data_IF_517717215373
#
_entry.id   IF_517717215373
#
_cell.length_a   1.000
_cell.length_b   1.000
_cell.length_c   1.000
_cell.angle_alpha   90.00
_cell.angle_beta   90.00
_cell.angle_gamma   90.00
#
_symmetry.space_group_name_H-M   'P 1'
#
loop_
_entity.id
_entity.type
_entity.pdbx_description
1 polymer ?
#
# COMPACT_ATOMS: atom_id res chain seq x y z
N UNK A 1 -23.94 -31.35 14.36
CA UNK A 1 -24.62 -30.01 15.17
C UNK A 1 -25.53 -29.27 14.33
N UNK A 2 -26.69 -28.95 14.03
CA UNK A 2 -27.15 -28.11 13.05
C UNK A 2 -26.86 -26.75 13.19
N UNK A 3 -26.26 -26.20 14.21
CA UNK A 3 -25.77 -25.05 14.09
C UNK A 3 -24.84 -24.83 13.46
N UNK A 4 -23.98 -25.49 13.53
CA UNK A 4 -22.46 -25.22 12.79
C UNK A 4 -22.53 -25.77 11.42
N UNK A 5 -23.49 -26.55 11.31
CA UNK A 5 -23.62 -26.73 9.44
C UNK A 5 -24.40 -25.59 9.20
N UNK A 6 -25.02 -24.81 9.51
CA UNK A 6 -25.88 -23.67 8.89
C UNK A 6 -24.89 -22.33 9.02
N UNK A 7 -23.67 -22.49 10.29
CA UNK A 7 -22.62 -21.23 10.06
C UNK A 7 -22.09 -21.82 8.95
N UNK A 8 -21.32 -22.72 8.45
CA UNK A 8 -20.18 -23.51 7.80
C UNK A 8 -21.41 -23.21 6.02
N UNK A 9 -22.41 -23.32 6.01
CA UNK A 9 -23.53 -23.03 4.87
C UNK A 9 -23.17 -21.56 4.64
N UNK A 10 -23.89 -20.73 5.71
CA UNK A 10 -23.91 -19.05 5.85
C UNK A 10 -22.10 -18.83 5.50
N UNK A 11 -21.28 -18.87 5.75
CA UNK A 11 -19.53 -18.89 4.99
C UNK A 11 -19.44 -18.98 3.41
N UNK A 12 -19.89 -20.23 3.51
CA UNK A 12 -19.66 -20.89 2.06
C UNK A 12 -20.68 -19.88 0.89
N UNK A 13 -22.09 -19.42 1.46
CA UNK A 13 -22.55 -18.94 0.58
C UNK A 13 -22.93 -17.25 0.35
N UNK A 14 -21.79 -16.90 1.16
CA UNK A 14 -21.85 -15.33 1.57
C UNK A 14 -21.43 -14.65 0.39
N UNK A 15 -20.79 -14.94 -0.79
CA UNK A 15 -20.98 -14.22 -2.15
C UNK A 15 -21.71 -14.21 -2.86
N UNK A 16 -22.98 -14.85 -3.07
CA UNK A 16 -24.10 -15.53 -3.17
C UNK A 16 -24.84 -14.12 -2.96
N UNK A 17 -24.78 -13.74 -1.65
CA UNK A 17 -25.75 -12.74 -1.23
C UNK A 17 -25.09 -11.58 -0.63
N UNK A 18 -23.63 -10.89 -1.16
CA UNK A 18 -23.00 -9.72 -0.98
C UNK A 18 -23.80 -8.50 -2.11
N UNK A 19 -23.45 -7.80 -1.67
CA UNK A 19 -23.87 -6.34 -2.36
C UNK A 19 -23.14 -5.71 -1.90
N UNK A 20 -22.78 -4.09 -3.04
CA UNK A 20 -22.05 -3.51 -3.18
C UNK A 20 -23.28 -2.32 -1.99
N UNK A 21 -22.89 -1.71 -0.76
CA UNK A 21 -23.53 -1.16 -0.10
C UNK A 21 -22.19 0.19 0.49
N UNK A 22 -22.73 1.46 0.67
CA UNK A 22 -21.44 2.67 0.71
C UNK A 22 -20.29 1.97 1.80
N UNK A 23 -20.93 1.39 3.25
CA UNK A 23 -19.81 0.63 3.84
C UNK A 23 -19.34 -0.61 3.32
N UNK A 24 -19.96 -1.27 2.13
CA UNK A 24 -18.82 -2.27 2.07
C UNK A 24 -18.41 -2.19 0.67
N UNK A 25 -18.92 -1.27 -0.17
CA UNK A 25 -17.74 -0.19 -1.39
C UNK A 25 -16.83 0.26 -0.88
N UNK A 26 -16.66 1.07 0.10
CA UNK A 26 -15.24 1.85 0.67
C UNK A 26 -14.27 0.68 1.39
N UNK A 27 -14.45 -0.65 2.03
CA UNK A 27 -13.90 -1.44 2.48
C UNK A 27 -13.18 -2.03 0.98
N UNK A 28 -13.99 -2.49 0.08
CA UNK A 28 -13.38 -3.21 -1.34
C UNK A 28 -12.53 -1.91 -1.93
N UNK A 29 -12.68 -0.90 -1.73
CA UNK A 29 -12.00 0.20 -2.31
C UNK A 29 -10.47 0.53 -2.19
N UNK A 30 -10.42 0.51 -0.40
CA UNK A 30 -9.63 0.93 0.41
C UNK A 30 -8.36 -0.29 0.66
N UNK A 31 -9.26 -1.65 0.65
CA UNK A 31 -8.25 -2.95 0.43
C UNK A 31 -7.91 -3.08 -0.24
N UNK A 32 -8.68 -3.36 -1.44
CA UNK A 32 -8.21 -4.06 -2.57
C UNK A 32 -7.29 -2.67 -3.98
N UNK A 33 -7.94 -1.74 -3.77
CA UNK A 33 -7.11 -0.83 -4.63
C UNK A 33 -6.29 0.31 -4.09
N UNK A 34 -6.80 1.27 -3.13
CA UNK A 34 -6.06 2.43 -2.47
C UNK A 34 -5.25 1.85 -1.89
N UNK A 35 -4.52 0.95 -1.01
CA UNK A 35 -4.23 0.41 -0.07
C UNK A 35 -2.69 -0.30 -0.98
N UNK A 36 -3.21 -1.47 -1.87
CA UNK A 36 -1.80 -1.84 -2.63
C UNK A 36 -1.23 -0.91 -3.36
N UNK A 37 -2.31 0.21 -4.67
CA UNK A 37 -1.83 0.66 -5.39
C UNK A 37 -0.76 1.99 -4.51
N UNK A 38 -0.93 2.42 -3.28
CA UNK A 38 -0.64 3.44 -2.43
C UNK A 38 0.87 2.81 -2.02
N UNK A 39 0.78 1.36 -1.76
CA UNK A 39 2.35 1.04 -1.23
C UNK A 39 2.88 0.48 -2.46
N UNK A 40 2.55 0.35 -3.76
CA UNK A 40 3.77 0.13 -5.36
C UNK A 40 4.00 1.40 -5.59
N UNK A 41 3.08 2.66 -5.40
CA UNK A 41 3.56 3.89 -6.19
C UNK A 41 4.44 4.36 -5.06
N UNK A 42 4.24 4.22 -3.88
CA UNK A 42 5.19 4.82 -2.59
C UNK A 42 7.00 3.86 -2.99
N UNK A 43 6.80 2.77 -3.33
CA UNK A 43 7.75 1.85 -3.50
C UNK A 43 8.40 2.19 -4.61
N UNK A 44 7.93 2.32 -5.79
CA UNK A 44 8.38 2.48 -7.34
C UNK A 44 8.84 3.96 -7.52
N UNK A 45 8.40 4.54 -6.33
CA UNK A 45 8.42 6.66 -6.52
C UNK A 45 9.75 6.39 -5.65
N UNK A 46 10.01 5.56 -4.71
CA UNK A 46 10.92 5.80 -3.93
C UNK A 46 12.54 4.99 -4.19
N UNK A 47 12.04 4.08 -4.61
CA UNK A 47 12.80 3.14 -5.53
C UNK A 47 14.13 3.91 -6.34
N UNK A 48 15.13 3.39 -5.96
CA UNK A 48 16.48 4.16 -6.70
C UNK A 48 16.91 5.32 -6.13
N UNK A 49 16.39 6.75 -5.24
CA UNK A 49 16.13 7.72 -5.22
C UNK A 49 17.12 8.01 -3.99
N UNK A 50 17.95 7.27 -3.33
CA UNK A 50 18.25 7.25 -2.11
C UNK A 50 19.63 6.00 -1.57
N UNK A 51 20.62 6.51 -1.75
CA UNK A 51 21.93 5.99 -1.30
C UNK A 51 23.01 6.70 -0.06
N UNK A 52 22.98 5.57 0.61
CA UNK A 52 23.18 6.49 2.50
C UNK A 52 24.91 5.58 2.65
N UNK A 53 25.05 4.72 1.35
CA UNK A 53 26.43 4.22 1.65
C UNK A 53 27.95 5.08 2.26
N UNK A 54 28.02 5.04 3.13
CA UNK A 54 29.42 5.39 3.39
C UNK A 54 29.09 7.25 3.65
N UNK A 55 28.03 7.55 3.36
CA UNK A 55 27.10 9.26 3.33
C UNK A 55 28.08 10.08 4.96
N UNK A 56 28.63 11.08 4.83
CA UNK A 56 29.40 11.85 6.07
C UNK A 56 27.67 13.11 6.56
N UNK A 57 28.01 13.49 8.09
CA UNK A 57 26.81 14.97 7.96
C UNK A 57 27.65 15.70 6.90
N UNK A 58 26.18 15.98 6.39
CA UNK A 58 25.62 17.44 5.87
C UNK A 58 25.64 16.79 4.35
N UNK A 59 26.06 15.65 3.72
CA UNK A 59 26.11 15.00 2.26
C UNK A 59 24.42 15.11 2.24
N UNK A 60 24.59 14.79 0.70
CA UNK A 60 22.79 14.63 0.28
C UNK A 60 23.29 13.33 0.26
N UNK A 61 21.77 12.47 0.66
CA UNK A 61 21.72 11.32 0.69
C UNK A 61 20.60 10.71 -0.51
N UNK A 62 20.49 11.81 -1.79
CA UNK A 62 19.94 11.61 -3.03
C UNK A 62 21.17 10.79 -3.86
N UNK A 63 21.10 9.96 -4.57
CA UNK A 63 21.62 8.90 -5.58
C UNK A 63 22.40 9.60 -6.32
N UNK A 64 21.29 10.60 -6.61
CA UNK A 64 21.65 11.78 -7.69
C UNK A 64 21.74 13.12 -7.13
N UNK A 65 22.49 13.77 -6.98
CA UNK A 65 22.87 14.72 -5.24
C UNK A 65 22.44 16.19 -6.71
N UNK A 66 21.85 17.00 -5.92
CA UNK A 66 21.68 18.45 -6.30
C UNK A 66 22.66 19.02 -6.80
N UNK A 67 23.09 20.41 -7.65
CA UNK A 67 24.30 21.12 -7.96
C UNK A 67 24.55 21.49 -6.55
N UNK A 68 25.25 21.40 -6.12
CA UNK A 68 26.33 22.55 -4.48
C UNK A 68 26.11 23.73 -5.13
N UNK A 69 25.24 24.43 -3.97
CA UNK A 69 25.42 25.91 -3.30
C UNK A 69 26.65 26.65 -3.53
N UNK A 70 27.64 26.18 -3.34
CA UNK A 70 28.97 26.64 -2.94
C UNK A 70 29.83 27.24 -4.11
N UNK A 71 29.36 27.55 -5.46
CA UNK A 71 29.87 28.01 -6.75
C UNK A 71 29.23 28.90 -7.31
N UNK A 72 28.53 29.75 -6.18
CA UNK A 72 28.41 31.48 -6.27
C UNK A 72 28.93 32.59 -5.35
#
# INVERSE_FOLDING_TARGET
>A
DPAVERWNQMRETAYQRFRFTPRSTIQVLFGMIIFPAAIYWTASNQDLKWNWTGKLKNESLARVPPPSEESV
#
